data_IF_896861632103
#
_entry.id   IF_896861632103
#
_cell.length_a   1.000
_cell.length_b   1.000
_cell.length_c   1.000
_cell.angle_alpha   90.00
_cell.angle_beta   90.00
_cell.angle_gamma   90.00
#
_symmetry.space_group_name_H-M   'P 1'
#
loop_
_entity.id
_entity.type
_entity.pdbx_description
1 polymer ?
#
# COMPACT_ATOMS: atom_id res chain seq x y z
N UNK A 1 15.04 9.67 -15.62
CA UNK A 1 15.85 10.22 -14.76
C UNK A 1 16.75 9.35 -14.25
N UNK A 2 18.13 9.93 -13.94
CA UNK A 2 19.41 9.06 -13.38
C UNK A 2 18.65 8.94 -11.82
N UNK A 3 19.05 7.80 -10.88
CA UNK A 3 18.91 8.00 -9.64
C UNK A 3 19.47 8.88 -8.90
N UNK A 4 19.08 9.18 -7.62
CA UNK A 4 19.81 10.32 -7.08
C UNK A 4 19.33 9.75 -5.07
N UNK A 5 20.60 9.85 -4.38
CA UNK A 5 20.24 9.97 -3.14
C UNK A 5 18.88 10.02 -2.35
N UNK A 6 17.71 10.07 -3.31
CA UNK A 6 17.11 11.08 -2.36
C UNK A 6 15.34 10.87 -3.35
N UNK A 7 15.72 10.11 -4.48
CA UNK A 7 14.83 9.89 -5.66
C UNK A 7 15.17 9.22 -6.64
N UNK A 8 14.50 7.93 -6.77
CA UNK A 8 14.46 6.56 -7.61
C UNK A 8 12.94 6.55 -8.31
N UNK A 9 13.32 5.34 -9.19
CA UNK A 9 11.41 5.31 -10.37
C UNK A 9 12.26 3.77 -10.20
N UNK A 10 10.60 3.18 -10.34
CA UNK A 10 11.11 1.79 -10.94
C UNK A 10 10.12 1.52 -11.70
N UNK A 11 9.88 0.68 -12.86
CA UNK A 11 9.16 0.56 -14.02
C UNK A 11 8.73 -1.23 -13.94
N UNK A 12 7.95 -0.93 -13.80
CA UNK A 12 6.89 -2.78 -13.66
C UNK A 12 6.58 -3.26 -14.76
N UNK A 13 6.43 -3.96 -15.31
CA UNK A 13 5.93 -4.55 -16.38
C UNK A 13 5.28 -6.09 -16.84
N UNK A 14 3.84 -5.72 -16.45
CA UNK A 14 2.84 -7.17 -16.14
C UNK A 14 1.62 -7.56 -17.40
N UNK A 15 1.64 -8.14 -17.71
CA UNK A 15 0.55 -9.03 -18.95
C UNK A 15 0.02 -7.69 -20.03
N UNK A 16 1.55 -7.11 -20.82
CA UNK A 16 1.35 -5.90 -21.19
C UNK A 16 1.13 -4.65 -20.70
N UNK A 17 0.94 -4.57 -19.34
CA UNK A 17 0.80 -2.91 -18.84
C UNK A 17 2.00 -2.86 -18.77
N UNK A 18 2.63 -1.61 -18.35
CA UNK A 18 4.15 -0.61 -17.79
C UNK A 18 3.44 -0.07 -16.79
N UNK A 19 3.26 -0.21 -15.75
CA UNK A 19 3.49 0.68 -14.56
C UNK A 19 5.26 1.30 -14.40
N UNK A 20 4.95 2.82 -13.07
CA UNK A 20 5.99 3.22 -12.59
C UNK A 20 5.63 3.60 -11.50
N UNK A 21 6.79 3.65 -10.24
CA UNK A 21 6.73 3.87 -9.57
C UNK A 21 7.78 4.83 -9.19
N UNK A 22 7.12 5.93 -8.29
CA UNK A 22 8.39 7.28 -8.11
C UNK A 22 8.35 7.19 -6.37
N UNK A 23 9.44 7.34 -6.11
CA UNK A 23 10.02 7.17 -4.61
C UNK A 23 10.99 8.69 -4.47
N UNK A 24 10.51 9.61 -3.50
CA UNK A 24 10.72 10.30 -2.88
C UNK A 24 11.34 10.84 -1.61
N UNK A 25 12.51 11.20 -0.83
CA UNK A 25 12.37 11.17 0.25
C UNK A 25 12.72 12.50 0.75
N UNK A 26 11.35 13.34 1.29
CA UNK A 26 11.18 14.73 0.77
C UNK A 26 12.36 15.28 2.46
N UNK A 27 11.91 14.88 3.52
CA UNK A 27 12.67 14.79 4.24
C UNK A 27 13.46 14.05 5.52
N UNK A 28 13.89 14.09 6.68
CA UNK A 28 14.49 12.97 7.39
C UNK A 28 13.35 11.91 7.94
N UNK A 29 11.98 12.27 7.82
CA UNK A 29 10.63 11.86 8.35
C UNK A 29 9.80 11.06 7.21
N UNK A 30 10.12 11.97 6.31
CA UNK A 30 9.05 11.40 5.18
C UNK A 30 9.49 11.39 3.83
N UNK A 31 8.61 10.48 3.30
CA UNK A 31 8.73 9.42 1.81
C UNK A 31 7.21 9.53 1.19
N UNK A 32 7.74 9.96 -0.13
CA UNK A 32 6.82 10.27 -0.81
C UNK A 32 7.05 8.85 -1.71
N UNK A 33 5.74 8.40 -1.82
CA UNK A 33 5.58 7.36 -3.26
C UNK A 33 4.23 7.52 -4.05
N UNK A 34 4.74 7.84 -5.92
CA UNK A 34 3.75 7.49 -6.31
C UNK A 34 3.35 6.50 -7.10
N UNK A 35 2.48 6.73 -8.04
CA UNK A 35 2.25 5.27 -9.21
C UNK A 35 1.23 6.01 -10.20
N UNK A 36 1.81 5.53 -11.15
CA UNK A 36 1.08 5.86 -12.77
C UNK A 36 1.26 4.70 -13.49
N UNK A 37 0.16 4.23 -14.52
CA UNK A 37 -0.12 3.26 -15.68
C UNK A 37 0.73 4.56 -16.88
N UNK A 38 1.64 4.11 -17.06
CA UNK A 38 2.61 4.37 -18.63
C UNK A 38 2.07 3.80 -20.14
N UNK A 39 1.39 2.67 -19.66
CA UNK A 39 0.91 1.37 -20.94
C UNK A 39 -0.17 1.11 -20.01
N UNK A 40 -1.73 0.73 -20.34
CA UNK A 40 -2.51 0.10 -20.27
C UNK A 40 -2.18 -1.43 -20.61
N UNK A 41 -2.63 -1.89 -19.87
CA UNK A 41 -2.77 -3.67 -20.64
C UNK A 41 -3.35 -3.68 -21.68
N UNK A 42 -3.35 -4.44 -23.26
CA UNK A 42 -3.86 -4.27 -24.45
C UNK A 42 -5.18 -5.27 -24.24
N UNK A 43 -5.35 -5.52 -23.61
CA UNK A 43 -6.74 -6.01 -23.33
C UNK A 43 -7.76 -5.55 -22.36
N UNK A 44 -7.33 -4.24 -21.53
CA UNK A 44 -8.05 -3.35 -21.32
C UNK A 44 -8.17 -3.72 -19.89
N UNK A 45 -8.24 -4.76 -19.46
CA UNK A 45 -7.92 -4.92 -18.12
C UNK A 45 -7.60 -3.12 -17.33
N UNK A 46 -8.35 -3.41 -16.10
CA UNK A 46 -7.54 -2.66 -15.03
C UNK A 46 -6.92 -2.73 -14.11
N UNK A 47 -5.20 -1.55 -13.70
CA UNK A 47 -4.46 -1.90 -12.96
C UNK A 47 -4.65 -1.33 -11.68
N UNK A 48 -3.99 -2.28 -10.58
CA UNK A 48 -4.28 -2.18 -9.06
C UNK A 48 -2.97 -2.19 -9.03
N UNK A 49 -1.93 -0.92 -7.89
CA UNK A 49 -1.04 -1.13 -6.98
C UNK A 49 -1.25 -1.81 -5.48
N UNK A 50 -0.51 -2.56 -5.42
CA UNK A 50 -0.84 -3.11 -4.57
C UNK A 50 0.67 -2.60 -3.16
N UNK A 51 0.27 -2.08 -2.06
CA UNK A 51 1.68 -1.86 -1.54
C UNK A 51 1.04 -2.85 0.22
N UNK A 52 1.98 -3.66 -0.09
CA UNK A 52 2.00 -4.05 1.67
C UNK A 52 2.67 -3.75 3.08
N UNK A 53 2.24 -3.78 3.93
CA UNK A 53 2.85 -2.87 5.25
C UNK A 53 2.69 -4.54 5.98
N UNK A 54 3.99 -4.90 6.98
CA UNK A 54 4.25 -5.73 8.07
C UNK A 54 3.98 -4.61 9.40
N UNK A 55 2.68 -5.14 9.88
CA UNK A 55 2.17 -3.87 11.14
C UNK A 55 2.51 -4.71 12.32
N UNK A 56 2.56 -3.27 13.31
CA UNK A 56 3.19 -3.92 14.67
C UNK A 56 1.62 -4.26 15.06
N UNK A 57 1.57 -5.98 15.65
CA UNK A 57 0.10 -6.74 16.37
C UNK A 57 -0.57 -5.87 16.94
N UNK A 58 0.18 -5.62 18.04
CA UNK A 58 0.20 -5.06 19.15
C UNK A 58 -0.38 -3.53 19.52
N UNK A 59 -0.28 -2.89 18.16
CA UNK A 59 -1.01 -1.46 17.88
C UNK A 59 -1.83 -1.36 17.07
N UNK A 60 -3.03 -0.84 17.18
CA UNK A 60 -4.62 -0.45 16.33
C UNK A 60 -3.95 0.43 15.24
N UNK A 61 -4.84 0.04 14.61
CA UNK A 61 -4.38 1.26 12.97
C UNK A 61 -6.05 2.35 13.55
N UNK A 62 -5.25 3.41 13.75
CA UNK A 62 -6.06 5.07 13.56
C UNK A 62 -6.23 5.27 12.07
N UNK A 63 -7.64 5.66 12.08
CA UNK A 63 -8.05 6.61 10.86
C UNK A 63 -7.94 7.69 10.97
N UNK A 64 -8.44 8.34 9.78
CA UNK A 64 -8.58 10.05 9.37
C UNK A 64 -9.87 10.32 10.03
N UNK A 65 -10.95 9.37 9.82
CA UNK A 65 -12.79 9.63 10.54
C UNK A 65 -12.55 9.69 11.67
N UNK A 66 -11.56 9.00 12.60
CA UNK A 66 -11.33 9.03 14.00
C UNK A 66 -11.91 7.78 14.44
N UNK A 67 -12.16 6.80 13.69
CA UNK A 67 -12.25 5.23 14.22
C UNK A 67 -10.94 4.78 14.20
N UNK A 68 -10.79 3.28 15.16
CA UNK A 68 -9.94 2.64 15.24
C UNK A 68 -10.19 1.25 14.55
N UNK A 69 -9.19 0.32 14.60
CA UNK A 69 -9.09 -1.29 14.13
C UNK A 69 -8.15 -1.56 14.95
N UNK A 70 -8.33 -2.36 15.13
CA UNK A 70 -7.44 -3.91 15.64
C UNK A 70 -6.71 -4.53 15.03
N UNK A 71 -5.51 -5.40 14.92
CA UNK A 71 -5.03 -6.12 14.17
C UNK A 71 -5.00 -7.42 14.60
N UNK A 72 -6.73 -7.85 14.28
CA UNK A 72 -7.24 -9.07 15.20
C UNK A 72 -7.30 -9.89 13.57
N UNK A 73 -8.23 -11.37 14.07
CA UNK A 73 -8.59 -12.36 12.77
C UNK A 73 -9.54 -11.80 12.25
N UNK A 74 -10.40 -11.02 12.57
CA UNK A 74 -11.67 -10.20 11.98
C UNK A 74 -11.46 -9.29 10.92
N UNK A 75 -11.31 -9.74 9.47
CA UNK A 75 -11.57 -9.51 8.38
C UNK A 75 -11.58 -7.75 8.67
N UNK A 76 -11.83 -6.90 7.87
CA UNK A 76 -11.91 -5.25 7.66
C UNK A 76 -11.47 -4.85 6.50
N UNK A 77 -12.28 -3.86 5.89
CA UNK A 77 -12.22 -2.91 4.78
C UNK A 77 -12.53 -1.66 4.74
N UNK A 78 -11.01 -0.54 4.58
CA UNK A 78 -11.70 0.86 4.47
C UNK A 78 -11.50 1.25 3.27
N UNK A 79 -12.20 2.61 2.98
CA UNK A 79 -12.07 3.57 1.68
C UNK A 79 -12.58 4.31 2.09
N UNK A 80 -12.49 5.67 0.96
CA UNK A 80 -12.69 6.90 1.40
C UNK A 80 -12.08 7.95 2.71
N UNK A 81 -10.56 7.20 2.99
CA UNK A 81 -10.19 8.20 4.08
C UNK A 81 -8.45 8.83 3.08
N UNK A 82 -8.21 9.78 4.20
CA UNK A 82 -7.02 10.82 3.67
C UNK A 82 -6.06 10.37 4.11
N UNK A 83 -6.02 9.60 5.38
CA UNK A 83 -4.87 8.68 6.33
C UNK A 83 -5.30 7.99 6.94
N UNK A 84 -4.28 6.84 7.48
CA UNK A 84 -4.35 6.27 8.86
C UNK A 84 -2.56 6.18 9.49
N UNK A 85 -3.04 5.94 10.97
CA UNK A 85 -1.52 6.26 11.89
C UNK A 85 -1.94 4.69 12.09
N UNK A 86 -0.12 4.29 12.93
CA UNK A 86 -0.20 3.14 13.16
C UNK A 86 1.13 3.26 13.46
N UNK A 87 1.65 2.90 15.45
CA UNK A 87 2.82 2.88 16.06
C UNK A 87 3.11 4.20 15.64
N UNK A 88 4.12 4.56 14.88
CA UNK A 88 5.04 5.99 15.05
C UNK A 88 5.07 5.95 13.81
N UNK A 89 4.24 5.74 12.52
CA UNK A 89 4.25 6.04 11.14
C UNK A 89 2.58 6.77 10.73
N UNK A 90 2.62 7.53 10.14
CA UNK A 90 1.34 7.82 9.41
C UNK A 90 1.20 7.60 7.98
N UNK A 91 0.29 7.24 7.30
CA UNK A 91 0.41 7.31 6.11
C UNK A 91 -0.57 8.35 4.88
N UNK A 92 -0.67 9.35 4.36
CA UNK A 92 -1.59 9.86 3.89
C UNK A 92 -1.81 9.42 2.30
N UNK A 93 -3.34 8.81 2.46
CA UNK A 93 -4.01 8.36 1.09
C UNK A 93 -4.43 9.45 -0.03
N UNK A 94 -4.14 9.03 -0.85
CA UNK A 94 -5.67 9.38 -2.24
C UNK A 94 -6.64 9.01 -1.98
N UNK A 95 -7.50 9.63 -2.46
CA UNK A 95 -9.13 9.29 -1.57
C UNK A 95 -9.89 7.81 -2.18
N UNK A 96 -9.10 7.00 -3.89
CA UNK A 96 -9.33 6.01 -4.11
C UNK A 96 -9.00 5.28 -3.45
N UNK A 97 -8.17 4.90 -2.75
CA UNK A 97 -7.00 4.41 -1.49
C UNK A 97 -8.41 3.58 -1.36
N UNK A 98 -7.79 2.08 -0.86
CA UNK A 98 -8.47 0.89 -0.40
C UNK A 98 -8.01 0.48 0.53
N UNK A 99 -7.97 0.00 2.12
CA UNK A 99 -6.83 -0.58 2.76
C UNK A 99 -7.94 -2.00 3.40
N UNK A 100 -7.09 -3.33 3.18
CA UNK A 100 -7.46 -4.27 3.62
C UNK A 100 -6.63 -5.14 4.78
N UNK A 101 -7.26 -5.48 5.51
CA UNK A 101 -7.04 -5.94 6.57
C UNK A 101 -7.50 -7.50 6.72
N UNK A 102 -7.24 -8.87 7.25
CA UNK A 102 -5.70 -9.11 6.82
C UNK A 102 -5.52 -10.20 5.80
N UNK A 103 -4.40 -9.76 4.80
CA UNK A 103 -4.19 -10.55 3.98
C UNK A 103 -3.05 -11.41 4.18
N UNK A 104 -3.25 -12.59 4.00
CA UNK A 104 -3.01 -13.70 5.00
C UNK A 104 -1.55 -14.08 3.35
N UNK A 105 -0.21 -14.40 3.71
CA UNK A 105 0.56 -15.22 2.96
C UNK A 105 -0.12 -16.89 2.82
N UNK A 106 0.25 -17.42 1.78
CA UNK A 106 0.22 -18.60 1.34
C UNK A 106 1.35 -19.75 2.75
N UNK A 107 1.13 -20.71 3.23
CA UNK A 107 1.71 -21.10 4.07
C UNK A 107 1.77 -22.60 3.52
N UNK A 108 3.26 -22.87 3.15
CA UNK A 108 3.53 -23.67 2.56
C UNK A 108 3.37 -25.16 3.09
N UNK A 109 3.42 -25.11 4.52
CA UNK A 109 3.50 -26.52 5.18
C UNK A 109 2.18 -26.80 6.14
N UNK A 110 1.47 -25.83 5.62
CA UNK A 110 -0.28 -26.63 6.15
C UNK A 110 -0.82 -26.92 4.92
N UNK A 111 -2.26 -28.05 4.94
CA UNK A 111 -2.74 -28.79 3.96
C UNK A 111 -3.49 -27.28 2.97
N UNK A 112 -3.88 -26.97 3.75
CA UNK A 112 -4.97 -25.71 3.00
C UNK A 112 -4.02 -24.21 3.33
N UNK A 113 -2.80 -24.43 3.60
CA UNK A 113 -2.26 -22.86 3.16
C UNK A 113 -2.50 -21.97 3.87
N UNK A 114 -3.33 -22.15 5.20
CA UNK A 114 -3.60 -20.97 5.64
C UNK A 114 -2.22 -21.11 6.56
N UNK A 115 -1.83 -19.24 6.81
CA UNK A 115 -0.91 -18.75 7.89
C UNK A 115 -1.70 -17.94 9.04
N UNK A 116 -1.23 -17.93 10.21
CA UNK A 116 -1.79 -17.23 11.05
C UNK A 116 -1.84 -15.89 11.24
N UNK A 117 -2.59 -14.97 11.88
CA UNK A 117 -2.57 -13.62 11.83
C UNK A 117 -1.45 -12.96 12.19
N UNK A 118 -0.55 -13.00 13.11
CA UNK A 118 1.04 -12.73 13.37
C UNK A 118 1.69 -12.72 12.18
N UNK A 119 1.45 -13.40 10.66
CA UNK A 119 2.06 -13.49 8.98
C UNK A 119 1.70 -12.42 8.17
N UNK A 120 0.14 -11.89 8.60
CA UNK A 120 -1.12 -10.80 8.12
C UNK A 120 -0.10 -9.99 7.77
N UNK A 121 -0.60 -9.54 6.42
CA UNK A 121 -0.35 -8.00 5.72
C UNK A 121 -1.22 -6.80 6.27
N UNK A 122 -0.90 -5.97 5.83
CA UNK A 122 -1.70 -4.53 5.86
C UNK A 122 -2.05 -4.15 4.63
N UNK A 123 -3.10 -4.47 3.37
CA UNK A 123 -2.61 -3.92 2.32
C UNK A 123 -3.30 -2.93 1.55
N UNK A 124 -2.87 -1.80 1.09
CA UNK A 124 -3.42 -0.63 0.57
C UNK A 124 -3.42 -0.33 -1.08
N UNK A 125 -4.38 -0.53 -1.78
CA UNK A 125 -4.52 -0.66 -3.04
C UNK A 125 -4.74 0.54 -3.38
N UNK A 126 -4.46 0.74 -4.87
CA UNK A 126 -4.57 1.94 -5.32
C UNK A 126 -4.85 1.81 -6.50
N UNK A 127 -5.75 2.40 -7.65
CA UNK A 127 -6.11 2.13 -8.79
C UNK A 127 -5.08 2.72 -9.41
N UNK A 128 -4.79 2.30 -10.47
CA UNK A 128 -3.77 2.76 -11.59
C UNK A 128 -4.61 3.55 -13.05
N UNK A 129 -4.03 4.79 -12.91
CA UNK A 129 -3.87 5.71 -14.46
C UNK A 129 -2.94 6.37 -14.56
N UNK A 130 -3.19 6.69 -15.84
CA UNK A 130 -2.38 7.77 -16.26
C UNK A 130 -1.70 9.20 -15.85
N UNK A 131 -2.76 9.03 -14.53
CA UNK A 131 -2.76 10.37 -13.60
C UNK A 131 -2.00 9.50 -12.38
N UNK A 132 -1.32 10.04 -12.19
CA UNK A 132 -0.13 9.70 -10.70
C UNK A 132 -0.82 9.57 -9.73
N UNK A 133 -1.02 8.67 -8.76
CA UNK A 133 -1.42 8.80 -7.28
C UNK A 133 -0.24 8.89 -6.24
N UNK A 134 -0.51 9.56 -5.57
CA UNK A 134 0.75 9.75 -4.29
C UNK A 134 0.04 9.57 -3.02
N UNK A 135 1.14 8.68 -2.39
CA UNK A 135 1.15 8.68 -0.80
C UNK A 135 2.57 9.27 -0.12
N UNK A 136 1.89 9.29 0.94
CA UNK A 136 2.87 10.08 1.98
C UNK A 136 3.46 9.67 3.27
N UNK A 137 4.38 9.32 3.25
CA UNK A 137 4.82 8.05 4.24
C UNK A 137 5.44 8.99 5.35
N UNK A 138 4.70 9.44 6.70
CA UNK A 138 5.95 10.13 7.64
C UNK A 138 5.86 9.26 8.76
N UNK A 139 7.42 9.25 9.67
CA UNK A 139 7.86 8.71 10.70
C UNK A 139 7.97 9.22 11.89
N UNK A 140 7.34 9.49 12.97
CA UNK A 140 8.24 10.14 14.24
C UNK A 140 9.32 10.19 14.58
#
# INVERSE_FOLDING_TARGET
DEPSDRRWTQTITTAGAVAELAFAIIDDHSLSISSRLVKPAPDGRDATAHLTFIPYPESPISFSDGSTAELSDDAWDKTGLTSFGHHNWNLTLPESARINWPVLPHNPYTDDGHAATEEARLVVSLPMSETPLSLKLTVQ
#
